data_IF_090856894184
#
_entry.id   IF_090856894184
#
_cell.length_a   1.000
_cell.length_b   1.000
_cell.length_c   1.000
_cell.angle_alpha   90.00
_cell.angle_beta   90.00
_cell.angle_gamma   90.00
#
_symmetry.space_group_name_H-M   'P 1'
#
loop_
_entity.id
_entity.type
_entity.pdbx_description
1 polymer ?
#
# COMPACT_ATOMS: atom_id res chain seq x y z
N UNK A 1 5.91 9.62 8.71
CA UNK A 1 5.41 10.05 7.87
C UNK A 1 5.22 10.00 6.18
N UNK A 2 4.34 10.61 5.83
CA UNK A 2 4.33 9.93 4.00
C UNK A 2 4.89 10.99 2.85
N UNK A 3 5.68 10.76 2.26
CA UNK A 3 6.71 11.89 1.77
C UNK A 3 5.72 12.97 0.63
N UNK A 4 4.99 11.69 0.14
CA UNK A 4 3.70 12.46 -1.04
C UNK A 4 2.72 13.47 -0.37
N UNK A 5 2.65 13.64 1.17
CA UNK A 5 2.11 14.76 1.58
C UNK A 5 2.58 16.09 1.46
N UNK A 6 3.99 16.15 1.11
CA UNK A 6 4.88 17.22 0.67
C UNK A 6 4.34 17.85 -0.53
N UNK A 7 4.78 19.13 -0.88
CA UNK A 7 4.30 20.02 -2.16
C UNK A 7 5.49 19.27 -2.91
N UNK A 8 5.79 19.64 -4.55
CA UNK A 8 6.69 18.97 -5.72
C UNK A 8 8.01 19.52 -5.02
N UNK A 9 8.02 20.87 -4.56
CA UNK A 9 9.53 21.72 -4.34
C UNK A 9 9.99 21.32 -3.29
N UNK A 10 8.90 21.03 -1.90
CA UNK A 10 9.50 20.50 -0.59
C UNK A 10 9.76 19.42 -0.83
N UNK A 11 9.25 18.11 -1.69
CA UNK A 11 10.02 16.73 -1.86
C UNK A 11 11.42 16.73 -2.41
N UNK A 12 11.63 18.18 -3.60
CA UNK A 12 12.65 17.55 -4.33
C UNK A 12 13.78 18.38 -3.54
N UNK A 13 13.82 19.38 -2.59
CA UNK A 13 14.47 19.77 -1.84
C UNK A 13 14.93 18.69 -0.46
N UNK A 14 14.20 18.36 -0.18
CA UNK A 14 14.15 16.90 0.76
C UNK A 14 15.17 15.80 0.32
N UNK A 15 15.13 15.31 -0.89
CA UNK A 15 15.47 14.35 -1.59
C UNK A 15 16.89 14.79 -2.30
N UNK A 16 17.41 16.15 -2.30
CA UNK A 16 18.18 16.95 -2.98
C UNK A 16 19.20 17.10 -1.70
N UNK A 17 18.91 17.32 -0.36
CA UNK A 17 19.51 16.74 1.02
C UNK A 17 19.84 15.65 1.08
N UNK A 18 18.95 14.62 1.37
CA UNK A 18 19.20 13.20 1.35
C UNK A 18 20.45 12.77 0.60
N UNK A 19 20.25 13.07 -0.59
CA UNK A 19 21.53 12.47 -1.68
C UNK A 19 22.88 13.43 -1.64
N UNK A 20 22.94 14.74 -0.98
CA UNK A 20 24.30 15.10 -0.74
C UNK A 20 24.81 15.18 0.31
N UNK A 21 24.04 14.17 1.65
CA UNK A 21 24.68 13.50 2.88
C UNK A 21 24.73 12.35 2.74
N UNK A 22 24.12 11.54 1.94
CA UNK A 22 24.22 9.97 1.77
C UNK A 22 24.94 10.12 0.60
N UNK A 23 25.72 8.74 0.23
CA UNK A 23 26.11 8.19 -1.12
C UNK A 23 24.59 7.42 -1.56
N UNK A 24 24.16 7.83 -2.25
CA UNK A 24 22.20 7.23 -2.58
C UNK A 24 22.96 5.90 -4.02
N UNK A 25 23.99 6.42 -4.19
CA UNK A 25 24.14 5.93 -6.35
C UNK A 25 24.86 4.32 -5.58
N UNK A 26 25.35 3.91 -4.84
CA UNK A 26 25.33 2.74 -4.67
C UNK A 26 24.49 1.79 -3.58
N UNK A 27 23.29 2.04 -3.40
CA UNK A 27 22.43 1.65 -2.79
C UNK A 27 21.68 0.59 -3.88
N UNK A 28 21.32 -0.75 -2.96
CA UNK A 28 20.66 -1.63 -3.12
C UNK A 28 19.23 -1.74 -3.40
N UNK A 29 18.85 -0.82 -2.58
CA UNK A 29 17.06 -0.19 -2.70
C UNK A 29 17.30 0.88 -2.47
N UNK A 30 16.21 2.36 -3.04
CA UNK A 30 15.93 3.46 -2.68
C UNK A 30 14.73 3.60 -2.61
N UNK A 31 14.09 3.30 -1.58
CA UNK A 31 11.73 2.74 -1.63
C UNK A 31 11.68 4.46 -1.05
N UNK A 32 10.48 4.86 -1.99
CA UNK A 32 9.99 6.14 -1.18
C UNK A 32 8.28 5.60 -1.28
N UNK A 33 7.93 5.60 0.28
CA UNK A 33 6.78 5.29 0.36
C UNK A 33 5.84 6.31 0.07
N UNK A 34 4.72 6.08 -1.01
CA UNK A 34 4.18 7.01 -1.65
C UNK A 34 3.01 7.14 -0.57
N UNK A 35 2.52 6.01 -0.38
CA UNK A 35 1.67 6.43 1.17
C UNK A 35 0.35 6.36 0.05
N UNK A 36 -0.06 7.19 0.62
CA UNK A 36 -1.98 7.52 0.65
C UNK A 36 -2.23 7.53 -0.94
N UNK A 37 -2.88 7.01 -1.88
CA UNK A 37 -3.38 7.04 -3.59
C UNK A 37 -3.66 9.03 -3.48
N UNK A 38 -4.55 9.23 -2.56
CA UNK A 38 -5.30 10.92 -2.42
C UNK A 38 -3.62 11.58 -2.61
N UNK A 39 -2.94 11.45 -2.41
CA UNK A 39 -1.05 12.41 -2.08
C UNK A 39 -0.82 12.07 -3.46
N UNK A 40 -0.92 10.83 -4.55
CA UNK A 40 0.04 10.98 -5.46
C UNK A 40 -0.56 11.41 -6.84
N UNK A 41 0.48 12.19 -7.05
CA UNK A 41 0.41 13.45 -8.07
C UNK A 41 1.70 13.38 -9.40
N UNK A 42 1.38 13.32 -10.50
CA UNK A 42 1.87 12.90 -11.59
C UNK A 42 3.28 13.98 -11.33
N UNK A 43 2.93 15.56 -10.93
CA UNK A 43 3.99 15.97 -10.57
C UNK A 43 5.50 15.65 -9.58
N UNK A 44 5.14 15.00 -8.37
CA UNK A 44 5.69 14.51 -7.27
C UNK A 44 5.96 13.37 -7.87
N UNK A 45 5.52 11.93 -8.77
CA UNK A 45 6.04 11.53 -9.55
C UNK A 45 7.01 11.80 -9.88
N UNK A 46 7.05 12.77 -10.93
CA UNK A 46 8.19 13.41 -12.07
C UNK A 46 9.42 13.43 -10.76
N UNK A 47 9.42 13.97 -9.95
CA UNK A 47 10.20 14.58 -9.03
C UNK A 47 11.19 13.30 -8.47
N UNK A 48 10.52 12.70 -8.06
CA UNK A 48 11.26 10.96 -7.70
C UNK A 48 11.85 10.89 -8.86
N UNK A 49 11.32 10.46 -10.11
CA UNK A 49 11.72 9.67 -10.89
C UNK A 49 13.53 10.95 -11.29
N UNK A 50 13.12 12.19 -11.31
CA UNK A 50 14.32 13.11 -11.75
C UNK A 50 15.29 13.01 -10.33
N UNK A 51 15.06 12.30 -9.25
CA UNK A 51 15.83 12.37 -8.74
C UNK A 51 16.63 10.84 -8.55
N UNK A 52 16.23 9.31 -9.61
CA UNK A 52 16.55 8.24 -9.88
C UNK A 52 15.97 7.38 -9.22
N UNK A 53 14.84 7.39 -8.65
CA UNK A 53 13.95 7.48 -7.56
C UNK A 53 12.81 6.42 -8.19
N UNK A 54 13.12 5.42 -8.86
CA UNK A 54 12.02 4.41 -9.56
C UNK A 54 11.22 3.11 -8.48
N UNK A 55 11.46 3.13 -7.45
CA UNK A 55 10.33 2.14 -6.50
C UNK A 55 10.00 2.98 -5.53
N UNK A 56 8.49 2.56 -5.45
CA UNK A 56 7.41 3.02 -4.80
C UNK A 56 6.50 1.84 -3.98
N UNK A 57 6.08 2.57 -2.44
CA UNK A 57 5.30 1.89 -2.16
C UNK A 57 4.03 2.35 -2.02
N UNK A 58 2.56 2.14 -2.54
CA UNK A 58 1.54 2.83 -2.41
C UNK A 58 0.53 1.73 -1.94
N UNK A 59 0.18 2.35 -0.79
CA UNK A 59 -0.35 1.66 0.48
C UNK A 59 -2.45 1.58 0.65
N UNK A 60 -2.96 0.77 -0.55
CA UNK A 60 -4.14 1.15 -0.37
C UNK A 60 -5.06 0.65 0.88
N UNK A 61 -4.13 0.00 1.73
CA UNK A 61 -5.10 -1.14 3.09
C UNK A 61 -5.58 -2.23 2.41
N UNK A 62 -7.04 -2.24 1.62
CA UNK A 62 -7.75 -2.86 1.35
C UNK A 62 -8.63 -1.98 0.01
N UNK A 63 -9.13 -3.06 -0.58
CA UNK A 63 -9.60 -2.43 -2.17
C UNK A 63 -11.22 -2.90 -1.93
N UNK A 64 -11.49 -2.78 -0.69
CA UNK A 64 -13.23 -2.36 -0.02
C UNK A 64 -13.36 -1.25 0.11
N UNK A 65 -14.24 -0.63 -0.48
CA UNK A 65 -14.51 1.02 -0.28
C UNK A 65 -15.15 1.10 1.34
N UNK A 66 -16.03 0.03 1.20
CA UNK A 66 -16.93 0.06 2.49
C UNK A 66 -15.73 0.08 3.85
N UNK A 67 -14.45 -0.72 3.45
CA UNK A 67 -13.85 -1.12 4.57
C UNK A 67 -13.04 0.12 4.76
N UNK A 68 -13.00 0.83 3.89
CA UNK A 68 -12.10 2.11 3.41
C UNK A 68 -12.39 3.55 4.66
N UNK A 69 -14.18 3.39 4.51
CA UNK A 69 -14.99 4.45 4.66
C UNK A 69 -14.86 4.05 6.71
N UNK A 70 -14.88 2.84 6.92
CA UNK A 70 -14.57 2.62 8.25
C UNK A 70 -13.73 2.76 9.41
N UNK A 71 -12.56 2.52 8.37
CA UNK A 71 -10.92 2.85 8.73
C UNK A 71 -11.09 3.75 8.84
N UNK A 72 -11.64 5.20 8.33
CA UNK A 72 -11.72 6.28 8.39
C UNK A 72 -10.71 6.62 7.13
N UNK A 73 -10.43 5.99 6.29
CA UNK A 73 -9.56 6.45 5.04
C UNK A 73 -10.23 7.29 3.75
N UNK A 74 -9.43 8.51 3.41
CA UNK A 74 -10.39 9.13 2.24
C UNK A 74 -9.98 9.07 0.77
N UNK A 75 -8.99 8.32 0.74
CA UNK A 75 -9.06 7.62 -0.47
C UNK A 75 -10.18 6.70 -0.92
N UNK A 76 -10.38 6.60 -1.89
CA UNK A 76 -11.35 5.66 -2.45
C UNK A 76 -10.12 4.17 -3.36
N UNK A 77 -11.14 3.46 -3.57
CA UNK A 77 -10.37 2.56 -4.47
C UNK A 77 -10.28 2.71 -6.00
N UNK A 78 -11.00 3.71 -6.68
CA UNK A 78 -10.41 4.04 -7.67
C UNK A 78 -9.16 4.87 -8.02
N UNK A 79 -9.03 5.43 -6.97
CA UNK A 79 -8.02 6.58 -6.50
C UNK A 79 -6.57 5.51 -6.41
N UNK A 80 -6.89 4.39 -5.78
CA UNK A 80 -5.46 3.59 -5.54
C UNK A 80 -5.11 2.60 -7.08
N UNK A 81 -6.36 2.44 -7.97
CA UNK A 81 -6.18 2.12 -9.66
C UNK A 81 -5.44 3.24 -10.41
N UNK A 82 -5.79 4.21 -10.30
CA UNK A 82 -5.61 5.48 -10.72
C UNK A 82 -4.25 5.98 -10.27
N UNK A 83 -3.53 5.79 -9.24
CA UNK A 83 -2.61 6.24 -8.92
C UNK A 83 -1.74 5.14 -9.25
N UNK A 84 -1.74 3.61 -9.37
CA UNK A 84 -1.16 2.71 -9.64
C UNK A 84 -0.38 2.61 -10.82
N UNK A 85 -1.85 3.04 -11.99
CA UNK A 85 -1.87 3.08 -13.59
C UNK A 85 -0.82 4.42 -13.82
N UNK A 86 -0.93 5.90 -13.32
CA UNK A 86 -0.61 6.24 -13.02
C UNK A 86 1.09 6.46 -13.35
N UNK A 87 1.68 5.67 -11.87
CA UNK A 87 2.96 5.51 -11.57
C UNK A 87 3.56 4.21 -12.89
N UNK A 88 3.10 3.44 -12.64
CA UNK A 88 3.21 2.48 -14.06
C UNK A 88 3.59 3.18 -14.92
N UNK A 89 2.76 4.13 -15.56
CA UNK A 89 2.44 4.91 -16.79
C UNK A 89 3.79 5.56 -17.41
N UNK A 90 4.65 6.11 -16.34
CA UNK A 90 5.65 7.05 -15.89
C UNK A 90 6.71 6.79 -15.90
N UNK A 91 7.00 4.84 -15.51
CA UNK A 91 7.71 4.35 -15.59
C UNK A 91 8.44 3.56 -14.60
N UNK A 92 7.99 3.60 -13.40
CA UNK A 92 8.31 2.93 -12.02
C UNK A 92 8.56 1.55 -11.80
N UNK A 93 9.64 1.13 -12.00
CA UNK A 93 10.42 -0.27 -12.37
C UNK A 93 9.70 -0.99 -11.12
N UNK A 94 9.52 -0.54 -10.07
CA UNK A 94 9.08 -1.16 -9.23
C UNK A 94 8.17 -0.66 -8.06
N UNK A 95 6.63 -0.87 -8.04
CA UNK A 95 6.03 -0.57 -7.34
C UNK A 95 5.22 -1.59 -6.17
N UNK A 96 5.44 -1.46 -4.75
CA UNK A 96 4.89 -2.45 -3.98
C UNK A 96 3.25 -1.87 -3.39
N UNK A 97 2.75 -3.15 -3.39
CA UNK A 97 1.35 -2.54 -3.12
C UNK A 97 1.38 -3.07 -1.00
N UNK A 98 0.35 -2.30 -0.07
CA UNK A 98 0.70 -2.42 1.36
C UNK A 98 -1.05 -3.17 1.48
N UNK A 99 -1.04 -3.90 2.06
CA UNK A 99 -2.45 -4.39 2.59
C UNK A 99 -2.68 -4.60 4.01
N UNK A 100 -3.52 -4.43 4.47
CA UNK A 100 -3.89 -4.78 6.07
C UNK A 100 -4.93 -6.47 5.79
N UNK A 101 -4.47 -7.16 6.25
CA UNK A 101 -5.55 -8.32 7.03
C UNK A 101 -5.75 -8.46 8.11
N UNK A 102 -7.04 -8.14 8.30
CA UNK A 102 -7.88 -8.27 9.74
C UNK A 102 -8.40 -6.77 10.18
N UNK A 103 -8.71 -6.33 8.76
CA UNK A 103 -9.32 -4.91 9.04
C UNK A 103 -11.13 -5.12 9.80
N UNK A 104 -11.59 -4.09 10.53
CA UNK A 104 -13.00 -3.97 10.99
C UNK A 104 -13.90 -4.24 9.95
N UNK A 105 -14.63 -5.62 10.08
CA UNK A 105 -15.67 -5.48 9.23
C UNK A 105 -15.38 -6.31 8.12
N UNK A 106 -14.00 -6.90 7.70
CA UNK A 106 -13.83 -7.54 7.00
C UNK A 106 -13.68 -8.87 7.20
N UNK A 107 -14.10 -9.82 6.60
CA UNK A 107 -13.89 -11.41 6.39
C UNK A 107 -12.97 -12.04 5.18
N UNK A 108 -12.15 -13.10 5.31
CA UNK A 108 -11.89 -14.15 4.29
C UNK A 108 -11.96 -13.81 3.07
N UNK A 109 -13.35 -13.61 2.81
CA UNK A 109 -13.95 -13.55 1.44
C UNK A 109 -13.77 -11.67 0.87
N UNK A 110 -13.83 -10.85 2.12
CA UNK A 110 -13.37 -9.93 1.30
C UNK A 110 -12.21 -9.37 1.59
N UNK A 111 -10.70 -10.03 1.94
CA UNK A 111 -9.69 -10.62 1.42
C UNK A 111 -9.45 -11.04 0.18
N UNK A 112 -9.90 -11.98 -0.09
CA UNK A 112 -10.00 -12.65 -1.52
C UNK A 112 -10.09 -11.47 -2.59
N UNK A 113 -11.48 -11.09 -2.58
CA UNK A 113 -11.90 -10.55 -3.47
C UNK A 113 -10.77 -8.88 -3.72
N UNK A 114 -10.15 -8.08 -2.29
CA UNK A 114 -9.12 -7.53 -2.70
C UNK A 114 -7.55 -8.28 -3.35
N UNK A 115 -7.72 -9.03 -3.06
CA UNK A 115 -6.27 -9.87 -3.22
C UNK A 115 -6.63 -10.09 -4.91
N UNK A 116 -7.67 -10.71 -5.68
CA UNK A 116 -8.34 -10.61 -6.77
C UNK A 116 -8.05 -9.11 -7.65
N UNK A 117 -8.23 -7.93 -7.21
CA UNK A 117 -8.25 -6.31 -7.58
C UNK A 117 -6.82 -6.09 -7.62
N UNK A 118 -5.96 -6.57 -6.64
CA UNK A 118 -4.59 -6.41 -6.49
C UNK A 118 -3.77 -7.32 -7.80
N UNK A 119 -4.29 -8.44 -8.11
CA UNK A 119 -3.47 -9.52 -8.98
C UNK A 119 -3.78 -8.82 -10.66
N UNK A 120 -4.83 -8.17 -10.66
CA UNK A 120 -5.34 -7.36 -11.97
C UNK A 120 -4.30 -5.98 -12.23
N UNK A 121 -3.67 -5.39 -11.30
CA UNK A 121 -2.87 -4.13 -11.38
C UNK A 121 -1.35 -4.83 -11.82
N UNK A 122 -1.04 -6.14 -11.12
CA UNK A 122 -0.06 -6.75 -11.48
C UNK A 122 1.00 -6.06 -10.74
N UNK A 123 1.20 -5.36 -9.34
CA UNK A 123 2.13 -4.74 -8.64
C UNK A 123 3.66 -6.08 -8.47
N UNK A 124 4.79 -4.83 -8.45
CA UNK A 124 6.08 -5.78 -8.45
C UNK A 124 6.27 -6.89 -6.99
N UNK A 125 5.51 -6.21 -5.83
CA UNK A 125 5.68 -6.93 -4.90
C UNK A 125 4.47 -6.27 -4.26
N UNK A 126 3.84 -7.06 -2.86
CA UNK A 126 2.69 -7.27 -2.20
C UNK A 126 3.30 -7.42 -0.60
N UNK A 127 2.92 -6.48 0.17
CA UNK A 127 3.08 -5.98 1.95
C UNK A 127 1.89 -6.41 2.42
N UNK A 128 1.72 -7.58 3.14
CA UNK A 128 0.46 -7.76 3.90
C UNK A 128 0.86 -7.91 5.52
N UNK A 129 0.35 -6.90 6.46
CA UNK A 129 0.40 -6.47 7.23
C UNK A 129 -0.85 -7.04 8.30
N UNK A 130 -0.67 -7.86 9.15
CA UNK A 130 -1.48 -8.68 9.67
C UNK A 130 -2.00 -7.62 11.48
N UNK A 131 -3.44 -7.26 11.29
CA UNK A 131 -3.55 -6.24 12.74
C UNK A 131 -4.01 -7.52 13.54
N UNK A 132 -3.16 -7.14 14.75
CA UNK A 132 -2.99 -7.53 15.96
C UNK A 132 -4.08 -7.19 16.34
N UNK A 133 -5.39 -7.20 16.66
CA UNK A 133 -6.25 -6.93 17.47
C UNK A 133 -6.18 -7.77 18.87
N UNK A 134 -5.78 -7.19 19.77
CA UNK A 134 -5.83 -7.18 21.37
C UNK A 134 -7.24 -7.41 21.66
N UNK A 135 -7.27 -8.38 22.89
CA UNK A 135 -8.45 -9.62 23.33
C UNK A 135 -9.21 -7.77 24.00
N UNK A 136 -8.69 -7.12 24.49
CA UNK A 136 -9.34 -5.71 24.57
C UNK A 136 -10.19 -4.82 23.96
N UNK A 137 -9.67 -4.69 22.73
CA UNK A 137 -10.23 -3.97 21.93
C UNK A 137 -12.14 -4.25 22.32
N UNK A 138 -12.85 -3.54 22.51
CA UNK A 138 -14.19 -2.81 22.27
C UNK A 138 -15.08 -3.33 20.83
N UNK A 139 -14.31 -3.63 19.54
CA UNK A 139 -14.18 -4.24 17.92
C UNK A 139 -14.34 -5.67 18.59
N UNK A 140 -13.50 -7.13 19.15
CA UNK A 140 -13.60 -8.11 19.41
C UNK A 140 -15.28 -8.78 19.74
N UNK A 141 -15.97 -8.03 20.07
CA UNK A 141 -17.38 -8.79 20.89
C UNK A 141 -18.47 -8.97 20.27
N UNK A 142 -18.43 -8.19 19.17
CA UNK A 142 -20.36 -7.94 18.01
C UNK A 142 -20.07 -9.60 17.04
N UNK A 143 -20.20 -10.87 16.79
CA UNK A 143 -21.10 -11.19 16.03
C UNK A 143 -20.20 -12.21 15.32
N UNK A 144 -18.42 -12.15 15.31
CA UNK A 144 -17.68 -13.28 14.91
C UNK A 144 -17.92 -14.89 14.95
N UNK A 145 -18.04 -15.64 14.28
CA UNK A 145 -18.74 -17.12 14.07
C UNK A 145 -17.10 -18.16 14.57
N UNK A 146 -16.02 -17.18 14.09
CA UNK A 146 -14.84 -17.99 13.87
C UNK A 146 -13.66 -16.70 14.93
N UNK A 147 -12.52 -17.92 15.37
CA UNK A 147 -11.57 -17.01 16.06
C UNK A 147 -10.30 -16.59 15.12
N UNK A 148 -10.54 -15.17 15.96
CA UNK A 148 -10.02 -14.16 15.06
C UNK A 148 -8.36 -14.40 14.54
N UNK A 149 -7.59 -15.09 15.42
CA UNK A 149 -6.36 -15.72 14.95
C UNK A 149 -6.41 -17.04 13.79
N UNK A 150 -7.45 -17.47 13.56
CA UNK A 150 -7.94 -18.68 12.53
C UNK A 150 -7.91 -17.59 11.16
N UNK A 151 -8.90 -16.39 11.31
CA UNK A 151 -8.94 -15.75 10.37
C UNK A 151 -8.23 -14.70 10.13
N UNK A 152 -7.51 -14.49 10.25
CA UNK A 152 -6.16 -13.62 9.71
C UNK A 152 -5.11 -14.54 9.44
N UNK A 153 -5.11 -16.01 9.90
CA UNK A 153 -3.93 -16.82 8.95
C UNK A 153 -4.59 -16.96 7.66
N UNK A 154 -6.00 -17.58 7.64
CA UNK A 154 -6.21 -18.16 6.29
C UNK A 154 -6.31 -16.79 5.31
N UNK A 155 -6.71 -15.53 5.99
CA UNK A 155 -5.92 -13.96 4.80
C UNK A 155 -4.46 -13.59 4.44
N UNK A 156 -3.89 -14.56 5.36
CA UNK A 156 -2.59 -14.55 4.77
C UNK A 156 -1.60 -15.51 4.11
N UNK A 157 -2.47 -16.73 4.26
CA UNK A 157 -2.40 -18.16 3.44
C UNK A 157 -2.91 -17.86 1.96
N UNK A 158 -4.11 -16.88 1.71
CA UNK A 158 -4.35 -16.57 0.91
C UNK A 158 -3.80 -15.58 0.08
N UNK A 159 -2.87 -14.03 0.76
CA UNK A 159 -2.09 -13.30 0.35
C UNK A 159 -0.81 -14.00 -0.21
N UNK A 160 -0.67 -15.23 0.45
CA UNK A 160 0.60 -15.68 0.08
C UNK A 160 0.59 -16.63 -1.98
N UNK A 161 -0.35 -17.27 -1.37
CA UNK A 161 -0.83 -17.56 -2.75
C UNK A 161 -1.36 -16.91 -3.77
N UNK A 162 -1.81 -15.56 -3.67
CA UNK A 162 -1.67 -14.43 -4.22
C UNK A 162 -0.30 -14.02 -5.07
N UNK A 163 0.61 -13.62 -3.95
CA UNK A 163 1.89 -13.06 -4.31
C UNK A 163 2.56 -14.69 -5.18
N UNK A 164 2.66 -15.71 -5.11
CA UNK A 164 2.65 -16.67 -5.93
C UNK A 164 2.45 -16.74 -7.24
N UNK A 165 0.92 -16.36 -7.25
CA UNK A 165 0.49 -16.27 -8.68
C UNK A 165 0.77 -14.75 -9.56
N UNK A 166 1.32 -14.23 -9.22
CA UNK A 166 1.78 -12.70 -9.74
C UNK A 166 3.40 -13.14 -9.94
N UNK A 167 4.23 -14.07 -9.58
CA UNK A 167 5.36 -14.50 -9.83
C UNK A 167 6.60 -14.01 -8.91
#
# INVERSE_FOLDING_TARGET
GTPTTLEPYQLDRLLTRIQSKFDTKHLQEFTVEAGRPDSITREKLQVLLDHGIDRISINPQTMNQKTLEIIGRRHTVDQVKEAFTLARSMGFAHINMDLIAGLPGEDAADMQDTLEKIEKLHPDSLTVHALAIKRAAKFGQEGRTMDPGTEITQMGEAAAASAERMG
#
